data_IF_741697528350
#
_entry.id   IF_741697528350
#
_cell.length_a   1.000
_cell.length_b   1.000
_cell.length_c   1.000
_cell.angle_alpha   90.00
_cell.angle_beta   90.00
_cell.angle_gamma   90.00
#
_symmetry.space_group_name_H-M   'P 1'
#
loop_
_entity.id
_entity.type
_entity.pdbx_description
1 polymer ?
#
# COMPACT_ATOMS: atom_id res chain seq x y z
N UNK A 1 -1.21 -9.13 0.51
CA UNK A 1 -0.78 -9.78 -0.91
C UNK A 1 -1.94 -8.08 -1.71
N UNK A 2 -1.33 -8.95 -3.12
CA UNK A 2 -1.92 -7.68 -3.97
C UNK A 2 -3.20 -8.23 -5.11
N UNK A 3 -3.62 -7.31 -5.55
CA UNK A 3 -4.82 -7.49 -6.29
C UNK A 3 -5.16 -6.39 -7.60
N UNK A 4 -5.07 -7.17 -9.04
CA UNK A 4 -4.72 -6.34 -10.31
C UNK A 4 -5.86 -6.50 -10.69
N UNK A 5 -6.49 -5.42 -11.58
CA UNK A 5 -7.08 -5.87 -13.00
C UNK A 5 -6.34 -6.23 -14.39
N UNK A 6 -4.82 -6.52 -14.23
CA UNK A 6 -4.32 -7.33 -14.98
C UNK A 6 -3.67 -6.15 -16.21
N UNK A 7 -3.76 -5.28 -16.02
CA UNK A 7 -3.42 -3.66 -17.01
C UNK A 7 -2.93 -2.56 -16.40
N UNK A 8 -3.41 -2.17 -15.64
CA UNK A 8 -3.96 -0.71 -15.17
C UNK A 8 -3.44 -0.33 -13.66
N UNK A 9 -4.70 -1.16 -12.61
CA UNK A 9 -4.43 -0.66 -11.65
C UNK A 9 -3.95 -2.16 -10.29
N UNK A 10 -3.17 -2.11 -9.71
CA UNK A 10 -3.05 -2.47 -8.20
C UNK A 10 -3.47 -2.44 -7.55
N UNK A 11 -3.81 -3.32 -6.63
CA UNK A 11 -4.00 -2.47 -5.07
C UNK A 11 -3.44 -3.76 -3.79
N UNK A 12 -2.86 -2.63 -2.79
CA UNK A 12 -2.22 -3.23 -2.05
C UNK A 12 -3.00 -3.42 -0.88
N UNK A 13 -3.53 -4.85 -0.44
CA UNK A 13 -4.47 -4.63 0.28
C UNK A 13 -4.14 -4.82 1.82
N UNK A 14 -3.07 -5.60 2.48
CA UNK A 14 -2.57 -5.91 3.28
C UNK A 14 -0.91 -5.96 2.86
N UNK A 15 0.32 -4.90 3.53
CA UNK A 15 1.85 -5.06 3.93
C UNK A 15 2.15 -5.20 5.08
N UNK A 16 2.53 -6.42 5.73
CA UNK A 16 2.84 -6.93 6.88
C UNK A 16 4.35 -7.11 7.28
N UNK A 17 4.72 -6.83 8.13
CA UNK A 17 6.03 -6.57 8.67
C UNK A 17 6.06 -7.24 10.32
N UNK A 18 6.63 -8.77 10.24
CA UNK A 18 6.15 -9.20 12.26
C UNK A 18 6.80 -7.69 13.07
N UNK A 19 6.36 -7.49 13.83
CA UNK A 19 6.88 -6.19 14.75
C UNK A 19 8.50 -6.76 15.46
N UNK A 20 8.76 -7.83 15.55
CA UNK A 20 10.43 -8.08 15.87
C UNK A 20 11.18 -7.67 14.68
N UNK A 21 10.75 -7.51 13.25
CA UNK A 21 11.58 -7.49 11.91
C UNK A 21 11.15 -5.48 11.62
N UNK A 22 10.69 -4.63 12.52
CA UNK A 22 10.80 -3.52 12.26
C UNK A 22 11.37 -2.81 11.93
N UNK A 23 11.78 -1.69 11.60
CA UNK A 23 13.00 -1.05 11.47
C UNK A 23 14.15 -1.11 10.96
N UNK A 24 14.21 -2.56 9.82
CA UNK A 24 15.37 -3.13 9.43
C UNK A 24 14.80 -2.98 7.67
N UNK A 25 14.60 -2.49 7.16
CA UNK A 25 14.32 -1.82 5.76
C UNK A 25 13.33 -2.71 4.80
N UNK A 26 12.85 -3.60 5.26
CA UNK A 26 11.95 -5.01 5.15
C UNK A 26 10.77 -4.32 4.15
N UNK A 27 10.03 -3.95 4.88
CA UNK A 27 8.66 -3.05 4.42
C UNK A 27 9.19 -2.21 3.31
N UNK A 28 9.89 -1.33 2.98
CA UNK A 28 10.48 -0.92 2.16
C UNK A 28 10.72 -1.34 0.81
N UNK A 29 11.61 -2.44 1.26
CA UNK A 29 12.12 -3.30 0.38
C UNK A 29 10.88 -4.13 -0.47
N UNK A 30 9.86 -4.65 -0.07
CA UNK A 30 8.66 -5.46 -0.52
C UNK A 30 7.73 -4.28 -1.27
N UNK A 31 8.35 -3.02 -0.49
CA UNK A 31 7.52 -1.97 -1.70
C UNK A 31 7.86 -1.53 -2.82
N UNK A 32 9.04 -1.73 -2.73
CA UNK A 32 10.60 -1.68 -4.11
C UNK A 32 10.18 -2.91 -4.95
N UNK A 33 9.72 -4.16 -4.43
CA UNK A 33 9.64 -5.11 -5.29
C UNK A 33 8.10 -5.00 -6.02
N UNK A 34 7.38 -4.36 -5.41
CA UNK A 34 6.09 -4.44 -5.51
C UNK A 34 5.88 -3.52 -6.65
N UNK A 35 6.84 -2.21 -6.50
CA UNK A 35 6.82 -0.92 -8.29
C UNK A 35 6.95 -1.65 -8.77
N UNK A 36 8.43 -2.27 -8.89
CA UNK A 36 8.84 -2.87 -10.00
C UNK A 36 7.60 -3.69 -10.91
N UNK A 37 7.62 -5.06 -9.40
CA UNK A 37 6.39 -5.80 -10.41
C UNK A 37 5.35 -5.23 -11.17
N UNK A 38 5.05 -4.15 -10.64
CA UNK A 38 3.49 -3.48 -11.15
C UNK A 38 4.10 -1.82 -12.31
N UNK A 39 5.34 -1.92 -12.62
CA UNK A 39 6.06 -1.32 -13.17
C UNK A 39 5.16 -0.47 -14.61
N UNK A 40 4.29 -1.17 -15.29
CA UNK A 40 3.91 -1.20 -16.09
C UNK A 40 2.55 -0.13 -15.91
N UNK A 41 2.04 -0.52 -14.71
CA UNK A 41 0.85 -0.07 -14.32
C UNK A 41 0.80 1.45 -13.96
N UNK A 42 -0.80 1.42 -14.57
CA UNK A 42 -0.90 3.66 -14.28
C UNK A 42 -0.82 3.80 -12.71
N UNK A 43 -1.41 2.62 -12.00
CA UNK A 43 -1.51 3.23 -10.24
C UNK A 43 -1.22 2.06 -9.51
N UNK A 44 -0.53 2.08 -8.49
CA UNK A 44 -0.66 1.82 -7.24
C UNK A 44 -1.23 1.91 -6.38
N UNK A 45 -2.77 1.80 -5.54
CA UNK A 45 -3.48 1.98 -4.86
C UNK A 45 -2.95 1.12 -3.91
N UNK A 46 -3.38 2.18 -2.23
CA UNK A 46 -3.50 1.16 -1.01
C UNK A 46 -4.44 2.16 0.18
N UNK A 47 -5.28 1.38 0.74
CA UNK A 47 -5.63 2.56 2.16
C UNK A 47 -4.70 2.33 3.22
N UNK A 48 -4.05 3.50 3.56
CA UNK A 48 -3.32 3.16 4.96
C UNK A 48 -4.01 3.96 6.07
N UNK A 49 -4.04 3.04 6.87
CA UNK A 49 -3.57 3.70 8.55
C UNK A 49 -3.01 4.91 9.00
N UNK A 50 -4.01 6.14 9.53
CA UNK A 50 -3.10 7.29 9.56
C UNK A 50 -1.73 7.38 10.44
N UNK A 51 -1.92 6.47 11.01
CA UNK A 51 -0.43 6.40 11.57
C UNK A 51 1.15 5.93 10.36
N UNK A 52 0.50 5.11 9.28
CA UNK A 52 1.54 4.95 8.51
C UNK A 52 1.49 5.76 7.39
N UNK A 53 0.82 6.85 7.24
CA UNK A 53 0.77 7.64 6.34
C UNK A 53 2.53 8.19 5.95
N UNK A 54 3.27 8.76 7.11
CA UNK A 54 4.95 8.84 6.82
C UNK A 54 5.55 7.78 6.19
N UNK A 55 5.27 6.40 6.77
CA UNK A 55 5.78 5.37 5.95
C UNK A 55 5.60 5.41 4.68
N UNK A 56 4.68 4.84 3.84
CA UNK A 56 4.20 5.73 2.78
C UNK A 56 4.24 6.72 1.55
N UNK A 57 4.45 7.95 2.30
CA UNK A 57 4.61 8.74 1.88
C UNK A 57 6.31 8.95 1.75
N UNK A 58 7.53 8.58 2.31
CA UNK A 58 8.90 8.08 2.23
C UNK A 58 9.11 6.82 1.48
N UNK A 59 8.01 6.45 0.86
CA UNK A 59 8.21 5.66 -0.32
C UNK A 59 8.15 5.53 -1.21
N UNK A 60 7.39 6.63 -1.88
CA UNK A 60 6.87 7.87 -2.60
C UNK A 60 5.50 7.57 -2.96
N UNK A 61 4.47 7.16 -2.09
CA UNK A 61 2.82 7.54 -2.54
C UNK A 61 2.36 8.74 -2.10
N UNK A 62 1.33 9.05 -2.15
CA UNK A 62 0.46 10.86 -2.25
C UNK A 62 -0.66 10.24 -1.89
N UNK A 63 -1.26 10.99 -0.93
CA UNK A 63 -2.42 10.69 -0.12
C UNK A 63 -3.31 11.34 -1.47
N UNK A 64 -4.82 10.75 -0.64
CA UNK A 64 -5.32 11.45 -2.19
C UNK A 64 -6.16 13.05 -1.95
N UNK A 65 -6.40 13.97 -2.40
CA UNK A 65 -6.43 15.38 -2.58
C UNK A 65 -7.99 15.75 -2.16
N UNK A 66 -8.95 14.74 -2.83
CA UNK A 66 -10.80 14.41 -2.39
C UNK A 66 -11.21 13.23 -2.64
N UNK A 67 -10.57 12.32 -2.29
CA UNK A 67 -10.99 10.77 -2.04
C UNK A 67 -11.38 10.63 -0.42
N UNK A 68 -12.04 9.63 -0.08
CA UNK A 68 -11.95 8.90 1.54
C UNK A 68 -12.25 7.41 0.69
N UNK A 69 -11.80 6.51 1.89
CA UNK A 69 -12.22 4.80 1.75
C UNK A 69 -13.49 4.82 2.29
N UNK A 70 -13.94 3.57 1.21
CA UNK A 70 -15.23 3.17 1.43
C UNK A 70 -15.28 1.97 1.81
N UNK A 71 -15.95 1.20 2.96
CA UNK A 71 -15.81 0.20 2.85
C UNK A 71 -17.60 -0.54 3.24
N UNK A 72 -17.82 -1.44 2.86
CA UNK A 72 -18.95 -2.55 3.16
C UNK A 72 -18.09 -3.59 3.87
N UNK A 73 -18.68 -4.02 5.12
CA UNK A 73 -17.62 -4.64 5.85
C UNK A 73 -18.43 -5.10 7.44
N UNK A 74 -18.19 -6.36 7.87
CA UNK A 74 -18.88 -6.91 8.87
C UNK A 74 -17.45 -6.45 10.04
N UNK A 75 -16.45 -6.25 10.14
CA UNK A 75 -15.11 -6.14 10.29
C UNK A 75 -15.58 -4.86 11.50
N UNK A 76 -14.92 -4.28 12.67
CA UNK A 76 -15.09 -3.28 13.10
C UNK A 76 -13.63 -2.07 12.90
N UNK A 77 -14.01 -1.11 12.42
CA UNK A 77 -13.24 0.05 12.63
C UNK A 77 -12.96 0.63 14.09
#
# INVERSE_FOLDING_TARGET
CAMDDGIMTAYLHYMLVRPEYHHQGIGRKLLELMKEHYQSYLRIGLIAYNTELDFYRACGFKAAGNASPMFITSLWT
#
